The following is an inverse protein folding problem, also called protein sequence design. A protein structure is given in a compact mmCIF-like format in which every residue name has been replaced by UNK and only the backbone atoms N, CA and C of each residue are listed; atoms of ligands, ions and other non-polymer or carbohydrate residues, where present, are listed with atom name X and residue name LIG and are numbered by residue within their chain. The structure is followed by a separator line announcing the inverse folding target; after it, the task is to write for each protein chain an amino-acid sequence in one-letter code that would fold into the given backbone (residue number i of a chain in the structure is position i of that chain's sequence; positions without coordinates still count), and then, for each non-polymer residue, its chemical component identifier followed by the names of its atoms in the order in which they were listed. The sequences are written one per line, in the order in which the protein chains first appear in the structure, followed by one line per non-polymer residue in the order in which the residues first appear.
data_IF_770279321472
#
_entry.id   IF_770279321472
#
_cell.length_a   1.000
_cell.length_b   1.000
_cell.length_c   1.000
_cell.angle_alpha   90.00
_cell.angle_beta   90.00
_cell.angle_gamma   90.00
#
_symmetry.space_group_name_H-M   'P 1'
#
loop_
_entity.id
_entity.type
_entity.pdbx_description
1 polymer ?
#
# COMPACT_ATOMS: atom_id res chain seq x y z
N UNK A 1 2.59 -20.85 24.34
CA UNK A 1 2.38 -19.39 24.13
C UNK A 1 2.97 -19.74 22.35
N UNK A 2 2.96 -18.40 22.31
CA UNK A 2 3.47 -17.99 20.68
C UNK A 2 4.78 -17.80 21.00
N UNK A 3 5.62 -18.44 19.89
CA UNK A 3 6.94 -18.08 19.93
C UNK A 3 6.81 -17.38 18.35
N UNK A 4 7.86 -16.19 18.59
CA UNK A 4 8.07 -15.16 17.52
C UNK A 4 9.41 -14.87 17.56
N UNK A 5 10.23 -15.01 16.01
CA UNK A 5 11.73 -14.51 16.13
C UNK A 5 11.02 -13.02 15.35
N UNK A 6 11.77 -11.87 15.88
CA UNK A 6 11.48 -10.23 15.63
C UNK A 6 13.05 -10.66 14.96
N UNK A 7 13.04 -9.63 13.70
CA UNK A 7 14.03 -8.73 12.73
C UNK A 7 13.36 -7.67 12.82
N UNK A 8 14.72 -6.86 13.11
CA UNK A 8 14.14 -4.97 13.12
C UNK A 8 14.89 -5.02 11.67
N UNK A 9 14.55 -4.25 10.80
CA UNK A 9 15.26 -3.61 9.68
C UNK A 9 16.12 -2.58 9.80
N UNK A 10 17.37 -2.76 9.30
CA UNK A 10 18.43 -1.26 9.45
C UNK A 10 17.49 -0.63 7.69
N UNK A 11 18.46 0.51 8.05
CA UNK A 11 17.65 1.62 7.10
C UNK A 11 18.63 0.91 5.74
N UNK A 12 19.71 0.72 5.64
CA UNK A 12 20.01 -0.03 4.07
C UNK A 12 19.67 -1.60 3.85
N UNK A 13 18.57 -2.40 4.38
CA UNK A 13 18.90 -3.47 4.76
C UNK A 13 17.78 -3.72 3.06
N UNK A 14 17.59 -4.21 2.92
CA UNK A 14 16.38 -4.70 1.65
C UNK A 14 15.16 -5.69 2.46
N UNK A 15 13.95 -5.07 2.15
CA UNK A 15 12.91 -5.90 2.74
C UNK A 15 12.62 -7.20 2.10
N UNK A 16 13.03 -7.18 1.11
CA UNK A 16 12.68 -8.02 -0.03
C UNK A 16 13.75 -9.58 0.52
N UNK A 17 14.88 -9.30 -0.04
CA UNK A 17 16.12 -10.37 0.56
C UNK A 17 15.78 -10.55 1.81
N UNK A 18 15.48 -9.80 3.03
CA UNK A 18 15.16 -10.43 4.50
C UNK A 18 14.24 -11.02 4.96
N UNK A 19 12.63 -10.67 4.34
CA UNK A 19 11.44 -11.50 4.12
C UNK A 19 11.79 -12.97 3.57
N UNK A 20 12.85 -13.05 1.98
CA UNK A 20 13.13 -14.56 1.35
C UNK A 20 14.18 -15.00 2.24
N UNK A 21 14.77 -14.48 3.02
CA UNK A 21 15.38 -15.60 4.57
C UNK A 21 14.97 -15.99 5.55
N UNK A 22 13.47 -15.50 5.98
CA UNK A 22 12.78 -15.57 6.36
C UNK A 22 11.69 -16.49 6.24
N UNK A 23 11.68 -16.61 5.12
CA UNK A 23 10.86 -17.97 4.15
C UNK A 23 11.53 -19.20 3.90
N UNK A 24 12.86 -18.77 4.04
CA UNK A 24 14.12 -20.53 3.90
C UNK A 24 13.42 -21.55 5.00
N UNK A 25 13.17 -20.72 6.22
CA UNK A 25 12.59 -21.67 7.60
C UNK A 25 11.05 -21.92 7.31
N UNK A 26 10.04 -21.96 6.48
CA UNK A 26 9.23 -22.48 5.69
C UNK A 26 8.18 -22.49 7.08
N UNK A 27 7.89 -20.59 7.42
CA UNK A 27 7.49 -20.29 8.52
C UNK A 27 5.66 -19.84 7.90
N UNK A 28 4.79 -20.67 9.09
CA UNK A 28 3.37 -20.58 8.71
C UNK A 28 2.95 -18.97 8.69
N UNK A 29 3.71 -18.07 9.63
CA UNK A 29 3.22 -16.90 9.59
C UNK A 29 4.65 -16.07 9.05
N UNK A 30 3.96 -14.74 8.57
CA UNK A 30 5.17 -13.54 8.46
C UNK A 30 4.17 -12.27 8.97
N UNK A 31 4.65 -11.53 9.53
CA UNK A 31 3.92 -10.88 10.21
C UNK A 31 5.41 -9.48 9.51
N UNK A 32 4.18 -8.36 9.01
CA UNK A 32 5.14 -7.06 8.77
C UNK A 32 4.65 -6.39 10.09
N UNK A 33 5.83 -5.58 10.48
CA UNK A 33 4.87 -4.29 11.53
C UNK A 33 5.85 -2.83 10.80
N UNK A 34 5.25 -2.03 10.55
CA UNK A 34 4.98 -0.42 9.69
C UNK A 34 4.33 -0.18 8.83
N UNK A 35 4.40 0.81 7.94
CA UNK A 35 3.34 1.39 6.94
C UNK A 35 2.87 0.57 6.03
N UNK A 36 2.35 1.01 5.37
CA UNK A 36 1.52 0.14 4.02
C UNK A 36 2.57 -0.09 2.76
N UNK A 37 3.74 0.94 2.68
CA UNK A 37 4.72 0.14 1.96
C UNK A 37 5.66 -0.77 2.41
N UNK A 38 6.13 -1.52 3.78
CA UNK A 38 6.35 -2.50 4.76
C UNK A 38 5.37 -3.66 4.49
N UNK A 39 4.08 -3.11 4.19
CA UNK A 39 3.44 -4.35 4.62
C UNK A 39 2.93 -4.62 3.18
N UNK A 40 3.33 -3.66 2.14
CA UNK A 40 2.51 -4.23 0.69
C UNK A 40 4.31 -4.94 0.47
N UNK A 41 5.44 -4.79 0.96
CA UNK A 41 6.74 -5.53 0.20
C UNK A 41 6.91 -6.70 0.66
N UNK A 42 6.26 -6.75 2.25
CA UNK A 42 6.42 -8.30 2.47
C UNK A 42 5.18 -8.91 1.97
N UNK A 43 3.85 -8.86 1.63
CA UNK A 43 2.83 -9.10 0.83
C UNK A 43 3.05 -9.61 -0.33
N UNK A 44 4.08 -8.54 -1.28
CA UNK A 44 5.07 -9.33 -2.33
C UNK A 44 5.35 -10.53 -2.93
N UNK A 45 6.57 -10.90 -1.17
CA UNK A 45 6.95 -12.06 -1.31
C UNK A 45 5.98 -13.31 -0.83
N UNK A 46 5.05 -13.34 -0.11
CA UNK A 46 3.80 -14.02 0.47
C UNK A 46 3.10 -14.52 -0.77
N UNK A 47 2.76 -13.50 -1.28
CA UNK A 47 1.53 -13.74 -3.03
C UNK A 47 1.77 -15.22 -3.23
N UNK A 48 0.49 -16.33 -3.70
CA UNK A 48 0.94 -17.25 -3.73
C UNK A 48 1.73 -18.63 -3.33
N UNK A 49 1.90 -18.15 -1.94
CA UNK A 49 2.46 -19.42 -0.97
C UNK A 49 1.61 -18.92 0.07
N UNK A 50 1.52 -20.66 0.60
CA UNK A 50 0.65 -21.09 1.71
C UNK A 50 1.72 -20.15 3.06
N UNK A 51 1.24 -19.14 3.65
CA UNK A 51 1.80 -18.41 4.56
C UNK A 51 1.56 -16.86 5.08
N UNK A 52 0.61 -17.07 6.05
CA UNK A 52 -0.01 -16.24 6.48
C UNK A 52 0.76 -14.28 6.44
N UNK A 53 -0.07 -13.68 5.99
CA UNK A 53 0.63 -12.35 6.22
C UNK A 53 0.20 -11.86 7.73
N UNK A 54 0.31 -11.71 8.76
CA UNK A 54 0.35 -10.81 10.09
C UNK A 54 0.38 -9.21 9.90
N UNK A 55 -0.27 -8.27 10.31
CA UNK A 55 -0.57 -7.00 10.21
C UNK A 55 0.08 -6.13 11.38
N UNK A 56 0.92 -5.62 11.39
CA UNK A 56 1.20 -4.76 13.02
C UNK A 56 1.31 -3.07 12.12
N UNK A 57 -0.01 -2.44 12.31
CA UNK A 57 0.36 -0.75 12.05
C UNK A 57 1.14 0.23 12.69
N UNK A 58 2.61 -0.05 12.62
CA UNK A 58 3.16 0.94 12.58
C UNK A 58 3.38 2.05 12.03
N UNK A 59 3.28 2.39 10.75
CA UNK A 59 3.11 3.42 10.39
C UNK A 59 2.04 4.64 10.44
N UNK A 60 1.97 5.59 9.48
CA UNK A 60 0.92 7.03 9.45
C UNK A 60 0.08 6.69 9.38
N UNK A 61 -0.60 6.17 8.35
CA UNK A 61 -1.80 6.01 7.39
C UNK A 61 -2.79 4.56 7.83
N UNK A 62 -1.62 3.06 7.49
CA UNK A 62 -2.23 2.23 7.42
C UNK A 62 -3.15 1.74 6.91
N UNK A 63 -3.32 2.17 5.48
CA UNK A 63 -4.70 1.62 4.96
C UNK A 63 -5.21 0.49 4.76
N UNK A 64 -4.27 -0.16 4.80
CA UNK A 64 -4.49 -1.74 4.38
C UNK A 64 -4.91 -2.25 5.95
N UNK A 65 -4.32 -1.85 6.95
CA UNK A 65 -4.64 -2.43 8.35
C UNK A 65 -6.05 -2.09 8.63
N UNK A 66 -6.19 -0.64 8.53
CA UNK A 66 -7.96 -0.04 8.79
C UNK A 66 -9.21 -0.51 7.56
N UNK A 67 -8.25 -1.37 6.56
CA UNK A 67 -9.85 -1.80 5.61
C UNK A 67 -9.72 -3.05 6.59
N UNK A 68 -9.02 -3.56 6.86
CA UNK A 68 -9.40 -4.70 7.46
C UNK A 68 -9.98 -5.32 8.79
N UNK A 69 -10.00 -3.88 9.32
CA UNK A 69 -10.33 -3.56 11.03
C UNK A 69 -9.69 -4.19 11.71
N UNK A 70 -8.08 -4.30 11.33
CA UNK A 70 -7.30 -4.24 12.87
C UNK A 70 -6.96 -3.10 13.66
N UNK A 71 -7.16 -2.94 14.60
CA UNK A 71 -7.06 -2.08 15.69
C UNK A 71 -5.26 -1.76 15.56
N UNK A 72 -5.43 -0.23 15.97
CA UNK A 72 -3.88 0.88 15.95
C UNK A 72 -3.18 0.79 17.18
N UNK A 73 -3.75 -0.15 18.34
CA UNK A 73 -3.30 -0.20 19.17
C UNK A 73 -2.36 -1.70 19.61
N UNK A 74 -1.32 -1.54 19.45
CA UNK A 74 -0.39 -2.58 19.31
C UNK A 74 -0.77 -4.09 19.98
N UNK A 75 -0.95 -3.77 21.77
CA UNK A 75 -1.63 -5.26 22.42
C UNK A 75 -2.53 -5.56 21.28
N UNK A 76 -3.58 -5.01 21.00
CA UNK A 76 -5.02 -5.23 20.36
C UNK A 76 -4.39 -6.00 18.95
N UNK A 77 -4.33 -5.25 18.02
CA UNK A 77 -3.23 -5.95 16.83
C UNK A 77 -2.90 -7.03 17.40
N UNK A 78 -1.56 -7.30 18.15
CA UNK A 78 -0.80 -8.51 18.60
C UNK A 78 -1.67 -9.66 18.72
N UNK A 79 -3.15 -9.44 19.91
CA UNK A 79 -3.89 -10.17 20.38
C UNK A 79 -4.67 -11.10 18.94
N UNK A 80 -5.26 -9.97 17.91
CA UNK A 80 -5.67 -10.84 16.49
C UNK A 80 -4.89 -11.72 16.33
N UNK A 81 -3.58 -10.85 16.30
CA UNK A 81 -2.54 -12.08 15.46
C UNK A 81 -2.46 -13.67 16.26
N UNK A 82 -2.72 -13.28 17.38
CA UNK A 82 -2.48 -14.39 18.61
C UNK A 82 -3.72 -15.65 18.52
N UNK A 83 -4.95 -14.64 17.97
CA UNK A 83 -6.31 -15.24 18.54
C UNK A 83 -6.77 -16.31 17.17
N UNK A 84 -5.53 -16.02 15.43
CA UNK A 84 -5.59 -16.67 14.54
C UNK A 84 -6.79 -16.88 13.80
N UNK A 85 -7.20 -15.53 13.77
CA UNK A 85 -8.65 -15.41 12.72
C UNK A 85 -7.87 -15.27 10.93
N UNK A 86 -7.90 -16.07 10.29
CA UNK A 86 -7.16 -15.88 8.92
C UNK A 86 -8.28 -15.56 8.26
N UNK A 87 -8.23 -14.66 7.06
CA UNK A 87 -9.07 -13.82 6.06
C UNK A 87 -8.27 -14.75 4.75
N UNK A 88 -8.81 -14.85 3.68
CA UNK A 88 -8.30 -14.20 2.24
C UNK A 88 -8.91 -12.90 1.68
N UNK A 89 -7.62 -12.47 1.20
CA UNK A 89 -7.76 -10.96 0.34
C UNK A 89 -6.91 -10.97 -0.92
N UNK A 90 -7.80 -10.36 -1.90
CA UNK A 90 -7.33 -10.32 -3.18
C UNK A 90 -6.28 -9.18 -3.10
N UNK A 91 -5.26 -9.23 -4.65
CA UNK A 91 -4.68 -8.36 -4.32
C UNK A 91 -4.04 -7.57 -5.64
N UNK A 92 -3.74 -6.43 -6.41
CA UNK A 92 -4.07 -5.86 -7.51
C UNK A 92 -2.54 -6.05 -8.20
N UNK A 93 -2.49 -6.12 -9.41
CA UNK A 93 -1.04 -6.67 -10.03
C UNK A 93 -1.09 -5.45 -11.30
N UNK A 94 0.38 -4.79 -11.38
CA UNK A 94 0.84 -3.98 -12.28
C UNK A 94 2.26 -3.99 -12.78
N UNK A 95 1.99 -4.33 -14.09
CA UNK A 95 3.70 -4.73 -14.38
C UNK A 95 4.56 -6.20 -13.49
N UNK A 96 3.87 -6.95 -12.94
CA UNK A 96 4.45 -7.67 -11.99
C UNK A 96 4.87 -7.11 -10.14
N UNK A 97 4.33 -6.09 -9.89
CA UNK A 97 3.98 -5.55 -9.25
C UNK A 97 2.89 -5.49 -8.41
N UNK A 98 2.59 -6.03 -6.98
CA UNK A 98 1.79 -6.24 -6.43
C UNK A 98 0.95 -4.67 -5.79
N UNK A 99 -0.07 -4.38 -5.56
CA UNK A 99 -0.72 -3.37 -4.70
C UNK A 99 -1.80 -3.73 -3.87
N UNK A 100 -1.88 -3.83 -2.50
CA UNK A 100 -2.87 -3.74 -1.55
C UNK A 100 -4.19 -3.15 -1.73
N UNK A 101 -3.89 -1.69 -1.86
CA UNK A 101 -5.21 -1.16 -2.25
C UNK A 101 -5.93 -0.62 -3.12
N UNK A 102 -4.77 0.47 -3.97
CA UNK A 102 -4.69 1.03 -5.20
C UNK A 102 -3.99 1.45 -5.81
N UNK A 103 -4.12 1.37 -7.28
CA UNK A 103 -2.81 1.83 -8.11
C UNK A 103 -3.84 3.28 -8.78
N UNK A 104 -2.95 4.43 -9.06
CA UNK A 104 -3.35 5.37 -9.88
C UNK A 104 -2.75 5.90 -10.81
N UNK A 105 -3.11 6.52 -12.08
CA UNK A 105 -2.06 7.42 -13.06
C UNK A 105 -2.73 8.37 -13.60
N UNK A 106 -2.38 9.63 -13.61
CA UNK A 106 -2.56 10.96 -13.89
C UNK A 106 -3.03 11.73 -12.71
N UNK A 107 -3.58 12.18 -12.86
CA UNK A 107 -4.01 13.44 -11.99
C UNK A 107 -3.38 13.47 -10.40
N UNK A 108 -3.65 11.99 -9.74
CA UNK A 108 -3.65 12.03 -8.63
C UNK A 108 -2.14 12.31 -8.10
N UNK A 109 -1.03 11.21 -9.02
CA UNK A 109 0.52 11.14 -8.83
C UNK A 109 0.86 12.68 -8.99
N UNK A 110 0.45 13.41 -9.96
CA UNK A 110 0.30 14.59 -10.03
C UNK A 110 0.49 16.02 -9.20
N UNK A 111 -0.66 15.65 -8.21
CA UNK A 111 -1.17 16.36 -7.29
C UNK A 111 -0.29 16.07 -5.93
N UNK A 112 0.49 14.82 -6.08
CA UNK A 112 1.07 14.51 -4.85
C UNK A 112 2.89 14.21 -4.81
N UNK A 113 3.21 14.86 -6.28
CA UNK A 113 4.24 15.14 -6.49
C UNK A 113 4.79 16.51 -6.72
N UNK A 114 3.88 17.66 -7.06
CA UNK A 114 3.59 18.94 -6.93
C UNK A 114 3.70 19.59 -5.77
N UNK A 115 3.13 18.65 -4.67
CA UNK A 115 2.54 18.73 -3.42
C UNK A 115 4.15 18.90 -2.63
N UNK A 116 4.70 17.97 -2.40
CA UNK A 116 6.08 17.18 -2.29
C UNK A 116 6.71 18.58 -2.85
N UNK A 117 7.12 18.94 -4.23
CA UNK A 117 8.25 20.14 -4.58
C UNK A 117 7.56 21.40 -4.06
N UNK A 118 6.68 21.47 -3.48
CA UNK A 118 6.08 22.97 -2.77
C UNK A 118 6.61 22.51 -1.92
N UNK A 119 6.75 21.64 -0.78
CA UNK A 119 6.69 21.53 0.63
C UNK A 119 8.22 21.63 0.41
N UNK A 120 9.10 20.90 -0.27
CA UNK A 120 11.19 21.21 -0.60
C UNK A 120 11.39 22.51 -1.12
N UNK A 121 10.46 23.07 -1.77
CA UNK A 121 11.38 23.90 -2.68
C UNK A 121 10.83 25.39 -2.45
N UNK A 122 9.37 25.29 -1.65
CA UNK A 122 8.94 26.86 -1.58
C UNK A 122 8.47 26.88 -0.03
N UNK A 123 8.69 25.73 0.77
CA UNK A 123 8.94 25.57 2.39
C UNK A 123 7.19 25.80 2.60
N UNK A 124 6.33 25.51 2.28
CA UNK A 124 5.21 25.42 2.14
C UNK A 124 4.81 24.65 3.20
N UNK A 125 3.66 24.51 4.22
CA UNK A 125 3.31 23.94 5.16
C UNK A 125 2.28 22.67 3.92
N UNK A 126 2.04 21.55 4.78
CA UNK A 126 1.00 20.66 3.97
C UNK A 126 -0.02 20.52 3.41
N UNK A 127 -1.19 21.55 4.41
CA UNK A 127 -2.09 22.38 4.04
C UNK A 127 -1.95 23.29 2.61
N UNK A 128 -1.54 24.36 2.83
CA UNK A 128 -0.80 25.20 1.51
C UNK A 128 -0.37 24.77 0.57
N UNK A 129 0.17 23.92 0.60
CA UNK A 129 1.13 23.11 -0.33
C UNK A 129 0.25 22.20 -1.44
N UNK A 130 -0.77 21.36 -0.49
CA UNK A 130 -1.79 20.55 -0.95
C UNK A 130 -3.04 21.69 -1.96
N UNK A 131 -3.40 22.37 -1.41
CA UNK A 131 -4.11 23.68 -2.14
C UNK A 131 -3.72 24.10 -3.16
N UNK A 132 -2.63 23.95 -3.51
CA UNK A 132 -1.74 25.13 -4.43
C UNK A 132 -1.65 23.81 -5.46
N UNK A 133 -1.40 22.44 -5.52
CA UNK A 133 -1.13 21.30 -6.07
C UNK A 133 -2.36 20.91 -6.87
N UNK A 134 -3.25 21.30 -6.03
CA UNK A 134 -4.91 20.90 -6.45
C UNK A 134 -5.53 21.93 -7.47
N UNK A 135 -5.51 22.98 -7.05
CA UNK A 135 -5.63 24.06 -7.76
C UNK A 135 -4.76 24.00 -9.52
N UNK A 136 -3.49 23.65 -9.39
CA UNK A 136 -3.10 23.62 -10.48
C UNK A 136 -3.10 22.36 -11.19
N UNK A 137 -3.24 21.42 -10.36
CA UNK A 137 -4.01 20.28 -11.68
C UNK A 137 -5.26 20.22 -11.94
N UNK A 138 -6.10 20.95 -10.90
CA UNK A 138 -7.41 21.12 -11.95
C UNK A 138 -7.71 22.36 -13.06
N UNK A 139 -6.60 23.15 -12.52
CA UNK A 139 -6.84 24.25 -13.86
C UNK A 139 -5.77 23.64 -15.04
N UNK A 140 -5.48 22.69 -15.33
CA UNK A 140 -4.67 22.22 -16.57
C UNK A 140 -4.72 20.80 -16.48
N UNK A 141 -5.74 20.09 -16.70
CA UNK A 141 -5.78 18.71 -16.22
C UNK A 141 -5.20 18.11 -17.68
N UNK A 142 -3.98 17.55 -17.53
CA UNK A 142 -3.52 16.84 -18.36
C UNK A 142 -4.55 15.17 -18.73
N UNK A 143 -5.23 15.76 -19.33
CA UNK A 143 -6.14 14.47 -19.87
C UNK A 143 -5.52 13.51 -21.09
N UNK A 144 -5.19 12.20 -20.82
CA UNK A 144 -4.91 11.45 -21.55
C UNK A 144 -5.82 10.73 -22.15
N UNK A 145 -5.86 9.92 -23.63
CA UNK A 145 -6.74 9.00 -23.90
C UNK A 145 -6.59 7.61 -23.70
N UNK A 146 -7.41 7.09 -23.14
CA UNK A 146 -6.89 5.52 -22.29
C UNK A 146 -7.83 4.50 -22.91
N UNK A 147 -7.15 3.07 -23.62
CA UNK A 147 -8.02 2.02 -23.43
C UNK A 147 -8.14 1.43 -22.60
N UNK A 148 -9.22 1.32 -21.39
CA UNK A 148 -9.73 0.38 -20.41
C UNK A 148 -10.18 -0.78 -20.32
N UNK A 149 -9.41 -2.04 -20.73
CA UNK A 149 -10.13 -3.52 -20.81
C UNK A 149 -10.63 -3.80 -19.52
N UNK A 150 -12.22 -4.18 -19.45
CA UNK A 150 -12.54 -4.69 -18.27
C UNK A 150 -13.21 -5.64 -18.25
N UNK A 151 -13.40 -7.11 -18.36
CA UNK A 151 -14.06 -8.18 -18.53
C UNK A 151 -14.16 -8.35 -19.90
N UNK A 152 -13.24 -8.41 -21.07
CA UNK A 152 -13.22 -7.60 -22.10
C UNK A 152 -13.46 -7.32 -22.92
N UNK A 153 -13.70 -6.20 -22.13
CA UNK A 153 -14.48 -5.04 -22.77
C UNK A 153 -13.62 -3.95 -22.95
N UNK A 154 -13.53 -3.46 -24.36
CA UNK A 154 -12.60 -2.12 -24.13
C UNK A 154 -13.63 -0.80 -23.79
N UNK A 155 -13.13 -0.12 -23.16
CA UNK A 155 -13.77 1.30 -22.72
C UNK A 155 -12.71 2.33 -23.12
N UNK A 156 -12.74 2.86 -24.34
CA UNK A 156 -12.17 4.20 -24.39
C UNK A 156 -12.83 5.72 -23.65
N UNK A 157 -12.17 6.71 -23.15
CA UNK A 157 -12.52 7.57 -22.22
C UNK A 157 -11.05 8.27 -22.30
N UNK A 158 -11.52 9.71 -22.80
CA UNK A 158 -10.28 10.53 -22.46
C UNK A 158 -10.97 11.23 -20.85
N UNK A 159 -9.47 10.73 -20.13
CA UNK A 159 -9.72 11.15 -18.84
C UNK A 159 -8.29 11.68 -18.34
N UNK A 160 -8.34 12.95 -17.08
CA UNK A 160 -7.24 13.09 -16.80
C UNK A 160 -6.72 12.16 -15.85
N UNK A 161 -7.54 10.78 -15.37
CA UNK A 161 -6.95 9.91 -14.23
C UNK A 161 -7.36 8.65 -14.43
N UNK A 162 -6.61 7.36 -14.08
CA UNK A 162 -7.27 6.67 -13.73
C UNK A 162 -7.11 5.90 -11.85
N UNK A 163 -7.82 5.30 -11.24
CA UNK A 163 -7.74 4.45 -10.32
C UNK A 163 -8.63 2.84 -10.02
N UNK A 164 -7.22 2.48 -9.85
CA UNK A 164 -7.75 1.14 -9.32
C UNK A 164 -7.98 0.65 -8.58
N UNK A 165 -9.09 0.19 -7.64
CA UNK A 165 -8.62 0.02 -6.29
C UNK A 165 -9.20 -1.68 -5.80
N UNK A 166 -8.30 -1.98 -5.09
CA UNK A 166 -8.33 -3.27 -4.51
C UNK A 166 -9.54 -3.55 -3.14
N UNK A 167 -9.05 -2.55 -1.99
CA UNK A 167 -10.13 -2.43 -1.45
C UNK A 167 -11.25 -1.54 -1.29
N UNK A 168 -12.52 -2.32 -0.09
CA UNK A 168 -13.36 -1.53 -0.03
C UNK A 168 -13.16 -0.46 0.74
N UNK A 169 -13.03 1.36 0.07
CA UNK A 169 -12.83 2.64 0.32
C UNK A 169 -13.81 3.01 1.34
N UNK A 170 -14.62 2.41 2.63
CA UNK A 170 -15.60 2.44 3.02
C UNK A 170 -15.41 4.11 3.84
#
# INVERSE_FOLDING_TARGET
GIQARVHVLAPDEDIAESVDRLLDASPEMVVAGGGDGTINAVAARLVGRDVILGVLPLGTLNHFARDLGIPFELDAAVKIIADGKVVTTDVGEVDGRIFLNNSSIGLYPRIVTEREDAQRHLGLGKWPALARATWHALRNPASFNAVVCVDGKDIERRTPFIFVGNNCYV
#
